data_IF_209973761781
#
_entry.id   IF_209973761781
#
_cell.length_a   1.000
_cell.length_b   1.000
_cell.length_c   1.000
_cell.angle_alpha   90.00
_cell.angle_beta   90.00
_cell.angle_gamma   90.00
#
_symmetry.space_group_name_H-M   'P 1'
#
loop_
_entity.id
_entity.type
_entity.pdbx_description
1 polymer ?
#
# COMPACT_ATOMS: atom_id res chain seq x y z
N UNK A 1 -1.61 -38.49 13.78
CA UNK A 1 -1.81 -36.96 13.31
C UNK A 1 -1.81 -37.04 11.99
N UNK A 2 -2.38 -35.83 11.44
CA UNK A 2 -2.31 -35.87 9.82
C UNK A 2 -0.99 -35.42 9.76
N UNK A 3 -0.47 -36.01 8.60
CA UNK A 3 0.70 -35.27 8.07
C UNK A 3 1.08 -34.14 6.78
N UNK A 4 0.88 -33.36 6.86
CA UNK A 4 0.93 -32.28 6.08
C UNK A 4 1.58 -32.35 5.21
N UNK A 5 1.32 -33.15 3.61
CA UNK A 5 1.99 -33.19 2.50
C UNK A 5 2.38 -31.57 2.20
N UNK A 6 3.12 -31.07 1.23
CA UNK A 6 3.50 -30.30 0.59
C UNK A 6 3.04 -30.50 -0.70
N UNK A 7 2.67 -29.35 -1.23
CA UNK A 7 1.97 -29.52 -2.44
C UNK A 7 2.53 -29.68 -3.66
N UNK A 8 2.28 -30.34 -4.31
CA UNK A 8 2.95 -31.00 -5.59
C UNK A 8 3.28 -30.02 -6.92
N UNK A 9 2.82 -28.69 -6.43
CA UNK A 9 3.77 -27.76 -7.44
C UNK A 9 4.01 -26.57 -7.12
N UNK A 10 5.05 -26.11 -7.26
CA UNK A 10 5.58 -24.98 -6.97
C UNK A 10 4.79 -23.79 -7.44
N UNK A 11 3.87 -22.85 -6.62
CA UNK A 11 3.56 -21.75 -6.88
C UNK A 11 4.77 -20.60 -7.04
N UNK A 12 4.91 -20.02 -8.20
CA UNK A 12 5.77 -19.35 -8.02
C UNK A 12 5.27 -17.92 -6.72
N UNK A 13 6.27 -17.53 -5.81
CA UNK A 13 6.09 -16.94 -5.63
C UNK A 13 6.13 -15.47 -5.66
N UNK A 14 5.11 -14.90 -5.77
CA UNK A 14 4.87 -13.68 -5.64
C UNK A 14 4.52 -13.03 -4.56
N UNK A 15 5.48 -11.43 -4.44
CA UNK A 15 5.26 -10.66 -3.48
C UNK A 15 4.29 -9.51 -3.78
N UNK A 16 2.72 -9.39 -3.31
CA UNK A 16 2.30 -8.23 -3.04
C UNK A 16 2.25 -7.64 -2.20
N UNK A 17 2.12 -6.10 -2.99
CA UNK A 17 2.58 -4.68 -1.95
C UNK A 17 0.86 -4.37 -2.30
N UNK A 18 0.82 -3.89 -1.05
CA UNK A 18 -0.71 -2.63 -0.95
C UNK A 18 -0.34 -2.25 -0.05
N UNK A 19 -0.51 -0.83 -0.43
CA UNK A 19 -0.61 0.06 0.48
C UNK A 19 -1.80 1.36 0.96
N UNK A 20 -1.77 1.39 2.31
CA UNK A 20 -3.02 2.43 2.87
C UNK A 20 -2.45 4.02 3.31
N UNK A 21 -3.52 4.88 2.77
CA UNK A 21 -3.07 5.96 3.14
C UNK A 21 -3.94 6.18 4.79
N UNK A 22 -3.44 6.72 5.64
CA UNK A 22 -4.17 7.54 6.60
C UNK A 22 -5.07 8.35 6.33
N UNK A 23 -5.85 8.48 7.06
CA UNK A 23 -7.16 10.42 6.80
C UNK A 23 -5.89 11.62 7.53
N UNK A 24 -5.96 12.33 6.82
CA UNK A 24 -5.24 13.42 7.57
C UNK A 24 -6.05 14.27 8.86
N UNK A 25 -5.37 14.62 9.79
CA UNK A 25 -6.08 15.10 11.08
C UNK A 25 -6.39 16.60 10.73
N UNK A 26 -7.22 17.30 12.04
CA UNK A 26 -7.26 18.60 11.50
C UNK A 26 -6.66 19.67 11.56
N UNK A 27 -5.61 19.15 11.98
CA UNK A 27 -4.26 20.20 11.81
C UNK A 27 -3.34 19.96 10.24
N UNK A 28 -4.09 18.98 9.80
CA UNK A 28 -2.99 18.73 8.61
C UNK A 28 -4.25 18.82 7.45
N UNK A 29 -5.76 19.36 7.53
CA UNK A 29 -6.45 19.72 6.43
C UNK A 29 -6.06 20.77 5.30
N UNK A 30 -4.93 21.60 5.69
CA UNK A 30 -4.53 22.91 5.25
C UNK A 30 -3.91 22.02 3.53
N UNK A 31 -3.18 20.91 3.73
CA UNK A 31 -2.22 20.75 2.57
C UNK A 31 -2.45 19.23 2.11
N UNK A 32 -3.44 18.70 1.89
CA UNK A 32 -3.42 17.41 1.18
C UNK A 32 -2.81 17.38 -0.17
N UNK A 33 -1.57 16.11 0.45
CA UNK A 33 -0.95 16.21 -1.01
C UNK A 33 -0.74 14.45 -1.37
N UNK A 34 -1.83 13.63 -0.65
CA UNK A 34 -1.88 12.62 -1.35
C UNK A 34 -2.94 12.17 -1.81
N UNK A 35 -3.42 11.76 -3.18
CA UNK A 35 -4.78 11.13 -3.51
C UNK A 35 -4.53 9.61 -4.29
N UNK A 36 -5.40 9.19 -4.20
CA UNK A 36 -5.67 7.51 -4.36
C UNK A 36 -6.19 7.36 -5.78
N UNK A 37 -5.65 6.56 -6.81
CA UNK A 37 -6.52 6.58 -7.99
C UNK A 37 -6.56 5.20 -8.31
N UNK A 38 -7.81 4.88 -8.58
CA UNK A 38 -8.46 3.17 -9.38
C UNK A 38 -7.73 2.01 -8.48
N UNK A 39 -7.65 2.66 -6.81
CA UNK A 39 -7.01 1.18 -6.13
C UNK A 39 -5.84 0.91 -6.35
N UNK A 40 -4.75 1.37 -7.20
CA UNK A 40 -3.68 0.86 -7.74
C UNK A 40 -2.69 2.05 -7.66
N UNK A 41 -2.86 3.21 -8.07
CA UNK A 41 -1.92 4.29 -7.95
C UNK A 41 -2.34 5.13 -6.84
N UNK A 42 -0.88 5.84 -6.30
CA UNK A 42 -0.91 6.77 -5.18
C UNK A 42 -0.10 8.04 -6.08
N UNK A 43 -0.90 9.19 -5.91
CA UNK A 43 0.17 10.63 -6.51
C UNK A 43 0.60 11.49 -5.18
N UNK A 44 1.58 11.52 -5.17
CA UNK A 44 2.06 12.23 -4.25
C UNK A 44 1.97 14.17 -4.82
N UNK A 45 1.25 15.07 -4.47
CA UNK A 45 1.68 15.87 -5.16
C UNK A 45 2.68 17.10 -4.34
N UNK A 46 3.39 18.19 -5.12
CA UNK A 46 4.39 18.57 -4.18
C UNK A 46 3.59 20.00 -3.52
N UNK A 47 3.54 20.41 -2.41
CA UNK A 47 3.32 21.74 -1.79
C UNK A 47 3.84 23.11 -2.43
N UNK A 48 5.19 22.28 -2.87
CA UNK A 48 5.83 23.88 -3.17
C UNK A 48 4.90 24.37 -4.78
N UNK A 49 3.85 25.29 -4.79
CA UNK A 49 3.44 26.37 -5.69
C UNK A 49 4.53 26.65 -6.45
N UNK A 50 5.65 26.96 -6.02
CA UNK A 50 6.60 28.39 -6.37
C UNK A 50 7.51 27.45 -7.55
N UNK A 51 6.85 27.51 -8.33
CA UNK A 51 7.77 26.85 -9.84
C UNK A 51 8.79 28.12 -9.75
N UNK A 52 10.23 27.10 -9.55
CA UNK A 52 11.51 27.39 -10.56
C UNK A 52 11.68 27.68 -11.50
N UNK A 53 12.13 28.88 -11.86
CA UNK A 53 12.17 29.51 -13.31
C UNK A 53 12.27 28.42 -14.00
N UNK A 54 13.14 27.40 -13.77
CA UNK A 54 13.59 25.96 -14.73
C UNK A 54 12.01 25.55 -15.01
N UNK A 55 11.97 24.81 -14.18
CA UNK A 55 10.11 24.08 -13.98
C UNK A 55 8.92 24.52 -14.62
N UNK A 56 9.39 25.69 -14.83
CA UNK A 56 8.02 26.78 -15.69
C UNK A 56 8.70 26.74 -17.12
N UNK A 57 9.47 26.47 -17.87
CA UNK A 57 10.34 26.26 -18.89
C UNK A 57 10.00 25.08 -19.41
N UNK A 58 10.45 23.74 -18.50
CA UNK A 58 10.11 22.53 -18.78
C UNK A 58 9.30 21.86 -18.75
N UNK A 59 8.30 22.60 -18.46
CA UNK A 59 6.34 22.44 -18.08
C UNK A 59 6.18 20.60 -17.38
N UNK A 60 7.24 20.56 -16.04
CA UNK A 60 7.55 19.46 -15.73
C UNK A 60 6.37 19.50 -13.84
N UNK A 61 5.62 19.16 -14.13
CA UNK A 61 4.77 18.72 -13.25
C UNK A 61 5.22 18.10 -11.52
N UNK A 62 6.24 18.28 -10.77
CA UNK A 62 6.83 17.87 -9.29
C UNK A 62 5.55 16.87 -9.18
N UNK A 63 4.81 16.42 -9.73
CA UNK A 63 3.49 15.04 -9.44
C UNK A 63 4.63 13.85 -9.25
N UNK A 64 4.80 12.84 -7.97
CA UNK A 64 5.23 11.51 -8.26
C UNK A 64 3.89 10.56 -8.00
N UNK A 65 4.03 10.10 -9.04
CA UNK A 65 2.93 8.57 -8.57
C UNK A 65 3.69 7.18 -8.62
N UNK A 66 3.14 6.79 -8.07
CA UNK A 66 3.37 5.41 -7.39
C UNK A 66 2.70 4.28 -7.36
N UNK A 67 2.97 3.16 -8.61
CA UNK A 67 2.16 2.54 -8.73
C UNK A 67 1.99 0.41 -7.46
N UNK A 68 0.93 0.49 -7.03
CA UNK A 68 0.73 -0.94 -5.91
C UNK A 68 -0.14 -2.17 -6.91
N UNK A 69 -0.03 -2.88 -6.30
CA UNK A 69 -1.07 -3.77 -6.93
C UNK A 69 -2.49 -3.68 -5.78
N UNK A 70 -2.60 -3.12 -4.74
CA UNK A 70 -3.28 -2.18 -4.05
C UNK A 70 -3.14 -0.91 -3.26
N UNK A 71 -3.78 -0.09 -3.53
CA UNK A 71 -3.89 1.49 -2.88
C UNK A 71 -5.32 1.63 -2.40
N UNK A 72 -5.01 1.81 -0.88
CA UNK A 72 -6.01 2.15 -0.40
C UNK A 72 -6.32 3.85 0.27
N UNK A 73 -7.44 4.47 0.46
CA UNK A 73 -7.32 6.04 0.39
C UNK A 73 -7.67 6.15 1.87
N UNK A 74 -7.88 7.29 2.41
CA UNK A 74 -7.91 7.37 3.87
C UNK A 74 -9.34 6.98 4.08
N UNK A 75 -10.75 7.16 3.83
CA UNK A 75 -11.96 6.68 3.81
C UNK A 75 -11.62 5.00 4.12
N UNK A 76 -10.80 4.27 3.92
CA UNK A 76 -10.34 2.97 3.66
C UNK A 76 -10.22 1.86 5.08
N UNK A 77 -11.18 1.29 5.54
CA UNK A 77 -11.33 0.45 7.03
C UNK A 77 -9.84 -0.13 6.71
N UNK A 78 -9.56 -1.32 7.81
CA UNK A 78 -8.62 -2.20 7.91
C UNK A 78 -9.74 -3.27 7.38
N UNK A 79 -10.73 -3.98 7.75
CA UNK A 79 -11.67 -4.94 6.98
C UNK A 79 -11.54 -4.79 5.16
N UNK A 80 -11.52 -3.32 4.66
CA UNK A 80 -11.19 -3.63 3.29
C UNK A 80 -10.16 -3.62 2.89
N UNK A 81 -8.46 -3.21 3.48
CA UNK A 81 -7.18 -3.79 3.30
C UNK A 81 -6.92 -5.44 3.26
N UNK A 82 -7.80 -6.02 4.66
CA UNK A 82 -7.70 -7.39 4.41
C UNK A 82 -8.20 -8.25 3.81
N UNK A 83 -9.71 -7.61 3.43
CA UNK A 83 -10.61 -8.43 2.23
C UNK A 83 -9.97 -8.37 0.73
N UNK A 84 -9.47 -7.56 0.45
CA UNK A 84 -8.70 -7.14 -0.89
C UNK A 84 -7.73 -7.36 -0.98
N UNK A 85 -6.08 -7.69 -0.15
CA UNK A 85 -4.91 -7.87 -0.26
C UNK A 85 -4.01 -8.96 0.36
N UNK A 86 -4.97 -9.29 1.91
CA UNK A 86 -4.43 -10.55 2.37
C UNK A 86 -5.77 -11.73 2.53
N UNK A 87 -6.82 -11.73 2.22
CA UNK A 87 -7.61 -12.82 2.24
C UNK A 87 -7.54 -13.93 1.51
N UNK A 88 -6.69 -13.81 0.43
CA UNK A 88 -6.24 -14.59 -0.78
C UNK A 88 -5.20 -15.43 -0.03
N UNK A 89 -4.09 -14.71 0.69
CA UNK A 89 -2.89 -15.30 1.50
C UNK A 89 -3.56 -16.70 2.37
N UNK A 90 -4.61 -16.67 3.08
CA UNK A 90 -4.91 -17.20 3.82
C UNK A 90 -5.63 -19.07 3.14
N UNK A 91 -5.64 -18.80 1.85
CA UNK A 91 -5.97 -20.16 1.12
C UNK A 91 -4.73 -21.00 1.21
N UNK A 92 -3.62 -20.17 0.83
CA UNK A 92 -2.10 -20.71 0.72
C UNK A 92 -1.90 -21.18 2.11
N UNK A 93 -2.17 -20.59 3.18
CA UNK A 93 -1.57 -21.25 4.51
C UNK A 93 -2.51 -22.61 4.67
N UNK A 94 -3.66 -22.61 4.43
CA UNK A 94 -4.84 -23.80 4.30
C UNK A 94 -4.19 -25.43 3.79
N UNK A 95 -3.36 -24.78 2.48
CA UNK A 95 -2.65 -25.68 2.02
C UNK A 95 -1.52 -25.99 2.17
N UNK A 96 -1.25 -25.26 3.74
CA UNK A 96 0.41 -26.18 4.22
C UNK A 96 1.82 -25.06 3.52
N UNK A 97 1.43 -24.39 2.67
CA UNK A 97 2.47 -22.98 2.23
C UNK A 97 2.43 -21.83 3.93
N UNK A 98 3.48 -21.36 4.20
CA UNK A 98 4.13 -20.53 4.51
C UNK A 98 3.54 -19.04 3.80
N UNK A 99 3.29 -18.33 4.67
CA UNK A 99 3.25 -17.15 4.72
C UNK A 99 3.61 -16.05 4.99
N UNK A 100 4.15 -14.84 4.73
CA UNK A 100 4.76 -13.33 5.73
C UNK A 100 4.25 -12.31 5.18
N UNK A 101 3.54 -11.95 6.86
CA UNK A 101 3.12 -10.09 6.33
C UNK A 101 3.93 -9.10 6.81
N UNK A 102 4.31 -8.45 5.63
CA UNK A 102 5.23 -7.49 6.33
C UNK A 102 4.18 -5.85 6.85
N UNK A 103 4.64 -5.43 7.67
CA UNK A 103 3.53 -4.29 8.07
C UNK A 103 4.67 -3.07 8.40
N UNK A 104 5.27 -2.08 7.03
CA UNK A 104 5.92 -0.92 7.03
C UNK A 104 5.12 0.41 6.80
N UNK A 105 5.48 1.15 8.12
CA UNK A 105 5.21 2.76 8.07
C UNK A 105 6.25 4.05 8.73
N UNK A 106 5.39 4.48 8.47
CA UNK A 106 6.13 5.85 9.40
C UNK A 106 6.23 5.85 10.75
N UNK A 107 6.95 6.46 11.69
CA UNK A 107 6.00 6.89 13.01
C UNK A 107 5.80 8.14 12.98
N UNK A 108 3.62 8.25 13.09
CA UNK A 108 3.56 9.51 13.13
C UNK A 108 3.14 8.83 14.02
N UNK A 109 3.39 10.27 15.04
CA UNK A 109 2.21 10.97 16.46
C UNK A 109 1.58 10.50 17.32
N UNK A 110 0.37 9.92 16.15
CA UNK A 110 -1.04 9.55 16.40
C UNK A 110 -1.68 8.92 15.27
N UNK A 111 -1.43 7.47 15.97
CA UNK A 111 -2.15 6.58 15.20
C UNK A 111 -2.81 6.20 14.18
N UNK A 112 -1.79 6.59 12.87
CA UNK A 112 -2.45 6.11 11.36
C UNK A 112 -1.17 6.03 10.96
N UNK A 113 -0.94 4.59 10.93
CA UNK A 113 -0.24 3.91 10.34
C UNK A 113 -0.09 4.01 8.75
N UNK A 114 0.92 4.57 8.35
CA UNK A 114 0.49 4.43 6.45
C UNK A 114 1.14 2.78 6.38
N UNK A 115 0.61 1.58 6.40
CA UNK A 115 0.47 0.35 6.24
C UNK A 115 0.81 -0.13 4.81
N UNK A 116 2.15 -0.22 4.98
CA UNK A 116 2.60 -0.75 3.57
C UNK A 116 2.63 -2.60 3.66
N UNK A 117 1.75 -3.37 3.15
CA UNK A 117 1.16 -4.74 3.82
C UNK A 117 2.05 -5.30 2.31
N UNK A 118 2.92 -5.94 2.54
CA UNK A 118 3.92 -6.70 2.27
C UNK A 118 3.26 -8.38 2.19
N UNK A 119 2.82 -9.31 1.37
CA UNK A 119 2.46 -10.69 1.45
C UNK A 119 3.64 -11.52 0.63
N UNK A 120 4.28 -12.45 1.33
CA UNK A 120 4.89 -13.16 0.67
C UNK A 120 4.73 -14.83 0.92
N UNK A 121 4.54 -15.38 -0.63
CA UNK A 121 4.80 -17.43 0.09
C UNK A 121 5.88 -17.86 0.42
N UNK A 122 6.17 -18.15 0.95
CA UNK A 122 8.08 -19.47 0.98
C UNK A 122 7.09 -20.81 0.96
#
# INVERSE_FOLDING_TARGET
MPSIRAPATKKTTTLTVAVKCRPLTERERGRDIVRVNNNKEVLVLDPDLSKDYLDRIQNRTKERRYCFDFAFGPASKNSDVYERSISSTIAGVIQGLNATVFAYGSTGRFGGEMLLVCGRYM
#
